data_IF_754256245007
#
_entry.id   IF_754256245007
#
_cell.length_a   1.000
_cell.length_b   1.000
_cell.length_c   1.000
_cell.angle_alpha   90.00
_cell.angle_beta   90.00
_cell.angle_gamma   90.00
#
_symmetry.space_group_name_H-M   'P 1'
#
loop_
_entity.id
_entity.type
_entity.pdbx_description
1 polymer ?
#
# COMPACT_ATOMS: atom_id res chain seq x y z
N UNK A 1 -11.79 -74.79 9.03
CA UNK A 1 -11.58 -73.72 7.34
C UNK A 1 -13.47 -73.62 6.80
N UNK A 2 -13.46 -72.29 7.22
CA UNK A 2 -14.82 -71.72 7.17
C UNK A 2 -14.43 -70.09 6.81
N UNK A 3 -14.55 -70.56 4.77
CA UNK A 3 -14.80 -69.09 4.12
C UNK A 3 -15.81 -68.02 4.43
N UNK A 4 -16.20 -67.08 4.70
CA UNK A 4 -16.90 -65.92 4.86
C UNK A 4 -16.65 -65.48 3.40
N UNK A 5 -17.61 -65.54 2.58
CA UNK A 5 -18.39 -64.96 1.17
C UNK A 5 -18.37 -63.60 1.65
N UNK A 6 -17.92 -62.58 1.19
CA UNK A 6 -18.36 -61.22 1.87
C UNK A 6 -18.96 -60.81 0.82
N UNK A 7 -20.30 -60.42 0.92
CA UNK A 7 -21.22 -59.84 -0.44
C UNK A 7 -20.94 -58.87 -1.13
N UNK A 8 -20.72 -58.91 -2.28
CA UNK A 8 -21.22 -57.49 -3.12
C UNK A 8 -21.92 -56.39 -2.64
N UNK A 9 -22.47 -56.37 -1.92
CA UNK A 9 -23.78 -55.31 -1.30
C UNK A 9 -23.31 -54.72 -0.49
N UNK A 10 -22.31 -54.81 0.46
CA UNK A 10 -21.11 -54.35 1.52
C UNK A 10 -20.19 -53.52 0.72
N UNK A 11 -19.85 -54.19 -0.12
CA UNK A 11 -18.71 -52.93 -0.82
C UNK A 11 -19.43 -52.18 -1.52
N UNK A 12 -20.62 -51.73 -2.38
CA UNK A 12 -21.35 -50.81 -2.59
C UNK A 12 -21.73 -50.11 -2.01
N UNK A 13 -21.94 -49.84 -0.55
CA UNK A 13 -22.57 -49.20 0.44
C UNK A 13 -21.19 -47.85 1.18
N UNK A 14 -19.95 -48.52 1.09
CA UNK A 14 -19.01 -48.10 1.38
C UNK A 14 -18.70 -46.61 0.67
N UNK A 15 -18.66 -47.27 -0.45
CA UNK A 15 -18.45 -46.24 -2.02
C UNK A 15 -19.34 -45.23 -2.15
N UNK A 16 -20.42 -45.68 -1.10
CA UNK A 16 -21.59 -44.53 -1.61
C UNK A 16 -21.63 -43.44 -0.26
N UNK A 17 -21.21 -43.88 1.00
CA UNK A 17 -20.71 -43.08 2.08
C UNK A 17 -19.35 -42.08 1.74
N UNK A 18 -18.30 -42.49 0.95
CA UNK A 18 -17.07 -42.13 0.82
C UNK A 18 -17.58 -40.72 -0.18
N UNK A 19 -18.23 -41.06 -0.93
CA UNK A 19 -19.39 -40.19 -2.51
C UNK A 19 -19.60 -38.44 -1.25
N UNK A 20 -20.08 -38.68 -0.65
CA UNK A 20 -20.69 -38.08 0.30
C UNK A 20 -20.19 -36.99 0.88
N UNK A 21 -19.20 -37.74 1.45
CA UNK A 21 -18.36 -36.48 2.54
C UNK A 21 -16.90 -35.69 1.79
N UNK A 22 -16.81 -36.72 0.70
CA UNK A 22 -16.09 -35.90 -0.30
C UNK A 22 -16.42 -34.46 -1.37
N UNK A 23 -18.29 -34.89 -1.63
CA UNK A 23 -19.00 -33.33 -1.81
C UNK A 23 -19.02 -32.27 -1.02
N UNK A 24 -19.65 -32.88 0.28
CA UNK A 24 -19.27 -31.65 1.35
C UNK A 24 -17.99 -30.85 1.65
N UNK A 25 -17.11 -30.84 1.23
CA UNK A 25 -16.16 -30.87 1.50
C UNK A 25 -15.61 -29.77 0.34
N UNK A 26 -15.78 -30.06 -1.10
CA UNK A 26 -15.75 -29.33 -1.90
C UNK A 26 -16.57 -27.90 -1.97
N UNK A 27 -17.75 -27.80 -1.89
CA UNK A 27 -18.23 -27.07 -1.39
C UNK A 27 -18.55 -25.89 -0.49
N UNK A 28 -17.59 -26.25 0.55
CA UNK A 28 -17.45 -24.82 1.16
C UNK A 28 -16.22 -24.21 0.70
N UNK A 29 -15.81 -24.25 0.02
CA UNK A 29 -14.60 -23.51 -1.00
C UNK A 29 -15.45 -22.49 -1.89
N UNK A 30 -16.79 -22.73 -1.72
CA UNK A 30 -17.76 -21.59 -2.55
C UNK A 30 -17.45 -20.13 -2.21
N UNK A 31 -15.96 -19.28 -3.06
CA UNK A 31 -15.90 -18.34 -2.71
C UNK A 31 -16.69 -17.37 -2.33
N UNK A 32 -17.47 -17.02 -1.10
CA UNK A 32 -17.08 -15.58 -0.66
C UNK A 32 -15.65 -15.34 -0.69
N UNK A 33 -16.05 -13.61 -1.86
CA UNK A 33 -14.52 -13.33 -2.19
C UNK A 33 -14.19 -12.75 -0.96
N UNK A 34 -13.32 -12.49 0.00
CA UNK A 34 -12.68 -11.97 0.97
C UNK A 34 -12.68 -10.45 0.84
N UNK A 35 -14.01 -9.69 1.26
CA UNK A 35 -13.82 -8.90 0.48
C UNK A 35 -12.25 -7.69 1.84
N UNK A 36 -12.11 -6.52 0.93
CA UNK A 36 -11.04 -5.89 0.93
C UNK A 36 -11.47 -4.81 2.67
N UNK A 37 -10.83 -5.25 3.65
CA UNK A 37 -10.58 -4.46 4.85
C UNK A 37 -9.97 -3.79 5.59
N UNK A 38 -10.21 -2.59 5.76
CA UNK A 38 -8.99 -1.63 6.64
C UNK A 38 -8.48 -2.73 7.66
N UNK A 39 -7.47 -2.76 7.65
CA UNK A 39 -7.02 -3.15 9.13
C UNK A 39 -5.59 -1.58 9.41
N UNK A 40 -5.81 -1.00 10.73
CA UNK A 40 -4.82 -0.28 10.78
C UNK A 40 -3.67 -0.95 11.85
N UNK A 41 -3.80 -2.25 12.20
CA UNK A 41 -2.85 -2.65 12.61
C UNK A 41 -2.09 -3.24 11.71
N UNK A 42 -2.24 -3.58 10.65
CA UNK A 42 -1.70 -4.05 9.64
C UNK A 42 -0.32 -2.94 8.72
N UNK A 43 0.41 -3.27 8.32
CA UNK A 43 1.72 -2.03 7.59
C UNK A 43 1.01 -1.58 6.03
N UNK A 44 0.20 -2.66 5.74
CA UNK A 44 -0.38 -3.17 4.69
C UNK A 44 -1.67 -2.16 4.32
N UNK A 45 -2.04 -1.78 5.37
CA UNK A 45 -3.43 -0.90 5.59
C UNK A 45 -4.70 -1.97 5.12
N UNK A 46 -4.72 -3.21 4.06
CA UNK A 46 -5.77 -3.68 3.72
C UNK A 46 -5.41 -5.17 3.40
N UNK A 47 -6.22 -5.79 4.14
CA UNK A 47 -6.62 -7.50 4.55
C UNK A 47 -6.21 -8.48 3.15
N UNK A 48 -6.66 -8.24 2.58
CA UNK A 48 -6.41 -8.82 0.96
C UNK A 48 -4.82 -8.62 0.03
N UNK A 49 -4.08 -7.45 0.81
CA UNK A 49 -2.98 -7.35 0.53
C UNK A 49 -1.81 -8.73 1.26
N UNK A 50 -0.99 -9.14 0.39
CA UNK A 50 0.08 -10.38 0.69
C UNK A 50 1.47 -9.78 1.23
N UNK A 51 2.16 -8.60 0.06
CA UNK A 51 3.26 -7.81 0.60
C UNK A 51 2.91 -6.73 0.30
N UNK A 52 4.13 -5.96 0.71
CA UNK A 52 4.39 -4.40 0.44
C UNK A 52 4.52 -4.58 -1.02
N UNK A 53 3.71 -4.14 -2.24
CA UNK A 53 3.97 -3.68 -3.28
C UNK A 53 3.68 -2.50 -3.41
N UNK A 54 4.46 -1.53 -3.97
CA UNK A 54 5.04 0.17 -4.50
C UNK A 54 5.03 -0.12 -6.26
N UNK A 55 4.27 0.74 -6.51
CA UNK A 55 4.35 1.31 -8.15
C UNK A 55 5.13 2.03 -8.38
N UNK A 56 6.31 1.88 -9.55
CA UNK A 56 6.55 3.55 -10.16
C UNK A 56 5.85 3.71 -11.33
N UNK A 57 5.63 4.92 -11.34
CA UNK A 57 5.25 5.57 -12.61
C UNK A 57 6.39 6.69 -12.75
N UNK A 58 6.19 6.56 -14.29
CA UNK A 58 7.33 7.68 -15.02
C UNK A 58 6.37 8.91 -15.63
N UNK A 59 6.29 9.84 -15.90
CA UNK A 59 6.14 11.12 -16.74
C UNK A 59 6.49 10.71 -18.24
N UNK A 60 5.15 10.60 -18.91
CA UNK A 60 5.93 10.83 -20.49
C UNK A 60 6.93 11.62 -20.84
N UNK A 61 7.38 12.25 -20.82
CA UNK A 61 8.70 13.31 -20.85
C UNK A 61 9.85 12.21 -20.43
N UNK A 62 9.78 11.38 -18.98
CA UNK A 62 10.85 11.01 -18.76
C UNK A 62 10.59 8.72 -19.43
N UNK A 63 10.01 8.94 -20.24
CA UNK A 63 9.72 7.43 -20.79
C UNK A 63 10.91 6.57 -20.99
N UNK A 64 12.03 7.31 -22.04
CA UNK A 64 13.00 6.53 -21.97
C UNK A 64 14.45 6.75 -21.00
N UNK A 65 13.72 7.14 -19.55
CA UNK A 65 14.55 6.77 -18.46
C UNK A 65 13.49 5.80 -17.60
N UNK A 66 12.28 5.62 -18.18
CA UNK A 66 11.48 4.62 -17.18
C UNK A 66 12.51 3.24 -16.35
N UNK A 67 13.28 2.57 -16.91
CA UNK A 67 14.04 1.54 -16.14
C UNK A 67 15.19 1.80 -15.25
N UNK A 68 16.16 3.20 -15.59
CA UNK A 68 17.12 3.58 -14.65
C UNK A 68 16.09 4.56 -13.92
N UNK A 69 15.20 5.03 -13.35
CA UNK A 69 14.18 5.66 -12.25
C UNK A 69 13.89 4.32 -11.78
N UNK A 70 12.99 3.30 -12.16
CA UNK A 70 12.60 1.97 -11.74
C UNK A 70 13.84 1.54 -10.79
N UNK A 71 15.14 1.10 -11.57
CA UNK A 71 15.81 0.53 -10.51
C UNK A 71 16.47 1.09 -9.30
N UNK A 72 16.55 2.82 -9.62
CA UNK A 72 16.80 3.71 -8.63
C UNK A 72 15.77 3.22 -7.66
N UNK A 73 14.78 3.92 -7.61
CA UNK A 73 13.96 3.79 -6.96
C UNK A 73 13.85 2.29 -6.07
N UNK A 74 13.74 0.66 -6.88
CA UNK A 74 14.34 0.01 -6.31
C UNK A 74 15.83 -0.51 -5.21
N UNK A 75 16.62 0.46 -5.51
CA UNK A 75 17.71 0.31 -4.73
C UNK A 75 17.79 0.77 -3.18
N UNK A 76 16.77 2.50 -3.38
CA UNK A 76 16.41 3.30 -2.48
C UNK A 76 15.33 2.66 -1.37
N UNK A 77 14.53 1.65 -1.91
CA UNK A 77 13.88 0.55 -1.62
C UNK A 77 14.54 -0.31 -0.87
N UNK A 78 15.60 -0.83 -1.20
CA UNK A 78 16.54 -2.04 -0.40
C UNK A 78 17.40 -1.38 0.26
N UNK A 79 17.72 -0.49 0.13
CA UNK A 79 18.60 0.46 1.11
C UNK A 79 17.46 0.72 2.67
N UNK A 80 16.25 1.42 2.19
CA UNK A 80 15.78 1.74 3.06
C UNK A 80 15.41 0.86 4.15
N UNK A 81 15.35 -0.94 3.68
CA UNK A 81 15.04 -1.96 4.29
C UNK A 81 16.23 -2.49 5.04
N UNK A 82 17.13 -2.19 4.42
CA UNK A 82 18.42 -2.59 5.25
C UNK A 82 18.57 -1.56 6.50
N UNK A 83 18.63 -0.58 6.08
CA UNK A 83 19.19 0.57 7.04
C UNK A 83 17.83 1.42 8.09
N UNK A 84 16.58 1.29 7.89
CA UNK A 84 15.58 1.83 8.65
C UNK A 84 15.28 1.03 10.22
N UNK A 85 15.41 1.57 11.17
CA UNK A 85 15.53 0.80 12.49
C UNK A 85 14.74 0.37 13.13
N UNK A 86 13.14 0.87 12.50
CA UNK A 86 11.97 0.37 12.91
C UNK A 86 11.60 -0.21 11.60
N UNK A 87 12.27 -0.91 10.36
CA UNK A 87 11.52 -1.76 9.46
C UNK A 87 11.00 -3.41 10.01
N UNK A 88 11.86 -4.02 10.60
CA UNK A 88 11.04 -5.03 11.19
C UNK A 88 10.18 -5.12 12.59
N UNK A 89 9.91 -4.07 13.23
CA UNK A 89 8.80 -3.61 14.01
C UNK A 89 7.55 -3.75 13.03
N UNK A 90 7.74 -3.03 12.09
CA UNK A 90 6.43 -2.72 11.37
C UNK A 90 5.77 -3.75 10.07
N UNK A 91 7.12 -4.01 9.15
CA UNK A 91 6.71 -5.42 8.52
C UNK A 91 7.11 -6.73 9.11
N UNK A 92 7.39 -6.76 9.78
CA UNK A 92 8.64 -7.99 10.60
C UNK A 92 9.33 -8.56 9.90
N UNK A 93 10.43 -9.61 10.66
CA UNK A 93 11.48 -10.12 10.01
C UNK A 93 11.47 -11.18 8.55
N UNK A 94 10.69 -11.99 8.95
CA UNK A 94 10.05 -12.74 7.35
C UNK A 94 8.82 -11.89 6.64
N UNK A 95 9.00 -10.59 6.46
CA UNK A 95 8.29 -9.79 5.35
C UNK A 95 8.54 -10.56 3.70
N UNK A 96 7.84 -10.61 3.33
CA UNK A 96 8.39 -10.59 1.71
C UNK A 96 9.16 -9.84 1.31
N UNK A 97 9.65 -9.53 0.92
CA UNK A 97 10.61 -8.13 -0.66
C UNK A 97 9.48 -7.35 -0.62
N UNK A 98 9.46 -6.27 -0.16
CA UNK A 98 8.60 -5.13 -1.18
C UNK A 98 8.96 -4.99 -2.77
N UNK A 99 7.28 -5.36 -3.14
CA UNK A 99 8.34 -5.52 -5.15
C UNK A 99 7.50 -4.63 -5.32
N UNK A 100 8.37 -4.07 -6.75
CA UNK A 100 7.85 -3.39 -7.57
C UNK A 100 7.77 -3.31 -8.67
N UNK A 101 6.54 -2.48 -9.13
CA UNK A 101 5.73 -2.71 -10.57
C UNK A 101 6.04 -1.46 -11.04
N UNK A 102 5.49 -1.37 -12.18
CA UNK A 102 5.02 -0.25 -13.45
C UNK A 102 3.79 -0.58 -14.12
N UNK A 103 2.90 -0.96 -13.46
CA UNK A 103 1.47 -1.28 -13.70
C UNK A 103 0.75 -0.56 -13.64
N UNK A 104 0.84 0.42 -12.21
CA UNK A 104 -0.36 1.51 -12.44
C UNK A 104 -0.53 2.73 -13.19
N UNK A 105 -1.47 3.03 -12.62
CA UNK A 105 -2.04 4.48 -14.20
C UNK A 105 -2.52 5.43 -13.15
N UNK A 106 -1.72 6.38 -12.96
CA UNK A 106 -1.71 7.83 -12.19
C UNK A 106 -2.56 8.44 -13.56
N UNK A 107 -3.24 9.58 -13.04
CA UNK A 107 -3.85 10.68 -14.23
C UNK A 107 -3.16 11.99 -13.64
N UNK A 108 -2.02 12.37 -13.98
CA UNK A 108 -1.55 13.70 -13.37
C UNK A 108 -2.52 14.59 -13.30
N UNK A 109 -2.66 15.48 -12.37
CA UNK A 109 -3.49 16.41 -12.10
C UNK A 109 -2.40 17.53 -12.90
N UNK A 110 -3.32 18.50 -13.50
CA UNK A 110 -2.74 19.53 -13.84
C UNK A 110 -2.14 20.82 -12.59
N UNK A 111 -2.52 20.80 -11.33
CA UNK A 111 -2.33 21.75 -10.52
C UNK A 111 -2.31 20.17 -9.16
N UNK A 112 -0.97 19.97 -8.30
CA UNK A 112 -1.31 18.99 -6.77
C UNK A 112 -1.39 21.45 -6.05
N UNK A 113 -1.97 21.83 -6.31
CA UNK A 113 -1.92 23.21 -5.42
C UNK A 113 -3.36 23.11 -4.57
N UNK A 114 -3.21 22.59 -3.14
CA UNK A 114 -3.77 23.00 -2.19
C UNK A 114 -2.66 22.25 -0.78
N UNK A 115 -2.82 22.92 0.29
CA UNK A 115 -1.88 22.78 1.44
C UNK A 115 -3.24 22.23 2.67
N UNK A 116 -4.29 22.79 2.15
CA UNK A 116 -5.54 22.11 3.09
C UNK A 116 -6.19 20.74 3.07
N UNK A 117 -6.06 20.06 1.83
CA UNK A 117 -6.74 18.82 1.27
C UNK A 117 -5.88 17.95 0.62
N UNK A 118 -5.74 16.41 1.72
CA UNK A 118 -5.47 15.76 1.02
C UNK A 118 -5.76 15.68 -1.07
N UNK A 119 -5.66 16.23 -2.01
CA UNK A 119 -6.13 15.74 -3.44
C UNK A 119 -6.34 14.38 -3.46
N UNK A 120 -7.19 13.76 -3.77
CA UNK A 120 -7.19 12.59 -4.31
C UNK A 120 -6.75 12.01 -6.09
N UNK A 121 -5.54 11.99 -6.03
CA UNK A 121 -4.57 12.25 -7.41
C UNK A 121 -5.16 10.64 -8.42
N UNK A 122 -5.49 9.67 -7.83
CA UNK A 122 -5.78 8.80 -8.18
C UNK A 122 -7.26 8.23 -8.53
N UNK A 123 -7.69 6.32 -8.25
CA UNK A 123 -8.71 5.90 -8.49
C UNK A 123 -9.97 6.11 -7.33
N UNK A 124 -9.78 6.82 -6.31
CA UNK A 124 -10.69 7.95 -5.54
C UNK A 124 -11.13 7.11 -4.49
N UNK A 125 -12.36 6.65 -4.06
CA UNK A 125 -13.05 5.96 -3.22
C UNK A 125 -13.22 5.06 -3.53
N UNK A 126 -12.57 3.82 -3.36
CA UNK A 126 -12.67 2.42 -3.99
C UNK A 126 -13.56 1.44 -2.30
N UNK A 127 -13.80 0.37 -3.01
CA UNK A 127 -13.88 -1.25 -1.82
C UNK A 127 -13.09 -2.53 -2.71
N UNK A 128 -12.13 -2.04 -3.36
CA UNK A 128 -11.54 -2.52 -4.42
C UNK A 128 -9.98 -2.20 -4.27
N UNK A 129 -9.27 -1.71 -3.32
CA UNK A 129 -8.05 -1.68 -2.89
C UNK A 129 -7.53 -1.65 -4.10
N UNK A 130 -6.04 -0.98 -4.99
CA UNK A 130 -5.23 -2.04 -5.54
C UNK A 130 -3.90 -2.75 -4.56
N UNK A 131 -3.08 -3.86 -5.15
CA UNK A 131 -2.46 -4.44 -4.37
C UNK A 131 -1.22 -3.05 -4.20
N UNK A 132 -1.44 -2.07 -4.44
CA UNK A 132 0.11 -0.72 -4.37
C UNK A 132 -0.32 -0.52 -2.71
N UNK A 133 0.69 -0.32 -1.63
CA UNK A 133 0.38 0.39 -0.96
C UNK A 133 0.78 1.81 -0.83
N UNK A 134 1.60 2.08 -2.03
CA UNK A 134 2.39 3.10 -2.49
C UNK A 134 2.79 3.11 -3.89
N UNK A 135 2.24 4.59 -4.51
CA UNK A 135 2.49 5.04 -5.68
C UNK A 135 3.30 6.06 -5.57
N UNK A 136 4.67 6.05 -6.59
CA UNK A 136 5.42 7.62 -6.89
C UNK A 136 5.64 7.54 -8.17
N UNK A 137 4.68 8.67 -8.66
CA UNK A 137 4.76 9.19 -9.54
C UNK A 137 5.73 10.26 -9.93
N UNK A 138 7.14 9.89 -11.08
CA UNK A 138 8.25 10.57 -11.00
C UNK A 138 8.21 11.84 -11.71
N UNK A 139 8.14 12.79 -12.27
CA UNK A 139 7.98 13.72 -13.14
C UNK A 139 9.20 14.50 -13.27
N UNK A 140 9.38 14.89 -14.44
CA UNK A 140 10.76 15.56 -14.80
C UNK A 140 10.29 17.43 -14.42
N UNK A 141 11.26 17.83 -14.42
CA UNK A 141 11.63 19.52 -13.74
C UNK A 141 10.57 20.30 -14.08
N UNK A 142 10.35 20.28 -15.67
CA UNK A 142 9.25 21.41 -16.15
C UNK A 142 7.65 21.05 -15.26
N UNK A 143 7.56 19.74 -15.95
CA UNK A 143 6.70 19.29 -15.00
C UNK A 143 6.16 19.23 -13.44
N UNK A 144 7.14 19.46 -12.71
CA UNK A 144 7.29 19.54 -11.65
C UNK A 144 7.15 20.90 -10.78
N UNK A 145 7.55 21.70 -11.64
CA UNK A 145 7.15 23.56 -11.68
C UNK A 145 6.13 23.33 -11.56
N UNK A 146 5.29 23.00 -12.58
CA UNK A 146 3.75 23.26 -12.30
C UNK A 146 2.68 22.02 -11.87
N UNK A 147 3.18 20.94 -11.46
CA UNK A 147 2.35 20.44 -10.70
C UNK A 147 2.45 20.53 -9.25
N UNK A 148 3.74 20.62 -8.96
CA UNK A 148 4.64 21.12 -7.64
C UNK A 148 4.62 22.46 -6.87
N UNK A 149 4.94 23.42 -7.95
CA UNK A 149 5.23 24.38 -7.91
C UNK A 149 7.09 24.33 -7.52
N UNK A 150 7.35 25.23 -5.88
CA UNK A 150 8.41 25.35 -5.44
C UNK A 150 9.04 23.94 -4.43
N UNK A 151 7.96 22.83 -4.30
CA UNK A 151 8.35 21.95 -3.55
C UNK A 151 8.74 20.52 -4.77
N UNK A 152 9.61 19.56 -4.37
CA UNK A 152 10.37 18.91 -4.31
C UNK A 152 9.70 17.20 -4.84
N UNK A 153 8.83 17.10 -3.86
CA UNK A 153 8.15 15.82 -3.58
C UNK A 153 6.66 16.14 -3.39
N UNK A 154 5.53 15.95 -3.06
CA UNK A 154 3.94 15.97 -2.63
C UNK A 154 3.31 14.63 -2.49
N UNK A 155 2.77 14.39 -1.17
CA UNK A 155 2.14 13.49 -1.06
C UNK A 155 1.12 13.61 -1.34
N UNK A 156 -0.18 12.33 -1.37
CA UNK A 156 -1.56 12.66 -2.07
C UNK A 156 -2.06 11.34 -2.16
N UNK A 157 -3.77 11.19 -1.64
CA UNK A 157 -4.35 10.10 -1.75
C UNK A 157 -4.13 9.62 -3.22
N UNK A 158 -4.01 8.29 -3.70
CA UNK A 158 -4.54 7.39 -4.45
C UNK A 158 -5.57 6.77 -4.60
N UNK A 159 -6.07 5.90 -3.57
CA UNK A 159 -7.12 5.37 -3.61
C UNK A 159 -7.33 5.35 -1.83
N UNK A 160 -8.91 5.85 -1.58
CA UNK A 160 -9.66 5.75 -0.14
C UNK A 160 -10.65 4.72 0.08
N UNK A 161 -10.57 4.20 1.00
CA UNK A 161 -11.70 3.01 0.99
C UNK A 161 -12.88 3.41 2.48
N UNK A 162 -14.10 3.69 2.50
CA UNK A 162 -14.81 3.77 3.43
C UNK A 162 -14.91 2.37 4.32
N UNK A 163 -14.53 2.67 5.36
CA UNK A 163 -14.26 1.64 7.01
C UNK A 163 -15.45 2.00 7.99
N UNK A 164 -16.18 3.28 7.73
CA UNK A 164 -17.51 3.30 8.56
C UNK A 164 -18.22 4.46 7.21
N UNK A 165 -19.48 4.38 7.73
CA UNK A 165 -20.65 5.41 6.93
C UNK A 165 -20.56 6.75 6.63
N UNK A 166 -19.54 7.20 7.63
CA UNK A 166 -19.09 8.53 7.46
C UNK A 166 -17.30 8.37 7.50
N UNK A 167 -16.86 7.32 7.64
CA UNK A 167 -15.45 7.19 7.39
C UNK A 167 -14.61 6.84 6.27
N UNK A 168 -13.57 7.64 5.61
CA UNK A 168 -13.03 6.59 4.78
C UNK A 168 -11.55 6.82 4.96
N UNK A 169 -10.79 6.14 5.00
CA UNK A 169 -9.37 6.41 5.22
C UNK A 169 -8.45 5.94 3.80
N UNK A 170 -7.05 6.43 3.65
CA UNK A 170 -6.41 6.15 2.91
C UNK A 170 -6.05 4.95 3.02
N UNK A 171 -5.76 4.40 1.75
CA UNK A 171 -5.28 3.15 1.98
C UNK A 171 -4.22 2.35 0.75
N UNK A 172 -4.23 3.72 -0.07
CA UNK A 172 -3.49 3.71 -0.77
C UNK A 172 -2.21 5.55 -0.96
N UNK A 173 -1.30 5.56 -1.01
CA UNK A 173 -0.69 6.53 -1.01
C UNK A 173 0.11 6.95 -2.39
N UNK A 174 0.00 8.12 -2.61
CA UNK A 174 0.71 8.74 -3.58
C UNK A 174 2.16 9.72 -3.46
N UNK A 175 2.87 9.31 -3.94
CA UNK A 175 3.99 10.35 -3.88
C UNK A 175 4.27 11.12 -5.63
N UNK A 176 4.20 12.43 -5.80
CA UNK A 176 4.79 12.88 -6.75
C UNK A 176 5.53 13.91 -6.85
N UNK A 177 7.09 12.90 -7.20
CA UNK A 177 8.25 13.90 -7.10
C UNK A 177 9.06 13.87 -8.66
N UNK A 178 9.57 15.26 -8.37
CA UNK A 178 10.43 15.97 -9.14
C UNK A 178 11.73 14.55 -9.54
N UNK A 179 12.07 14.72 -10.53
CA UNK A 179 13.18 13.37 -10.89
C UNK A 179 14.85 13.67 -10.07
N UNK A 180 15.20 14.73 -10.30
CA UNK A 180 16.15 15.42 -9.75
C UNK A 180 16.23 14.97 -7.75
N UNK A 181 15.40 15.23 -7.36
CA UNK A 181 15.30 14.80 -6.17
C UNK A 181 15.08 13.35 -5.85
N UNK A 182 15.01 12.32 -6.40
CA UNK A 182 14.93 10.88 -6.36
C UNK A 182 16.55 10.62 -6.01
N UNK A 183 17.74 10.99 -5.77
CA UNK A 183 19.01 10.33 -5.22
C UNK A 183 19.06 11.19 -3.94
N UNK A 184 18.68 11.90 -3.36
CA UNK A 184 18.14 12.78 -2.01
C UNK A 184 18.13 11.52 -0.86
N UNK A 185 18.69 11.68 0.09
CA UNK A 185 18.91 11.02 1.61
C UNK A 185 17.33 11.86 1.78
N UNK A 186 16.88 12.63 1.94
CA UNK A 186 15.85 13.21 2.57
C UNK A 186 14.73 13.02 1.69
N UNK A 187 14.60 12.50 0.73
CA UNK A 187 13.68 11.80 -0.47
C UNK A 187 13.43 10.14 0.47
N UNK A 188 13.96 9.33 0.64
CA UNK A 188 13.92 8.53 1.18
C UNK A 188 13.76 8.40 2.86
N UNK A 189 14.22 9.01 4.05
CA UNK A 189 14.55 9.05 4.80
C UNK A 189 12.74 9.60 5.41
N UNK A 190 12.33 10.42 4.51
CA UNK A 190 11.05 11.97 5.04
C UNK A 190 9.99 11.08 4.29
N UNK A 191 9.72 10.48 3.26
CA UNK A 191 8.78 10.68 1.96
C UNK A 191 8.62 9.02 1.39
N UNK A 192 9.58 8.46 1.58
CA UNK A 192 9.52 6.99 0.90
C UNK A 192 9.15 6.28 1.97
N UNK A 193 9.85 6.71 3.18
CA UNK A 193 9.33 5.62 4.37
C UNK A 193 8.41 5.66 4.92
N UNK A 194 7.57 6.97 4.83
CA UNK A 194 6.14 7.21 5.40
C UNK A 194 5.14 6.67 4.16
N UNK A 195 5.79 6.61 3.14
CA UNK A 195 4.99 5.90 2.01
C UNK A 195 4.42 4.28 2.00
N UNK A 196 5.51 3.77 2.56
CA UNK A 196 5.24 2.63 3.66
C UNK A 196 5.40 1.89 4.60
N UNK A 197 4.32 3.20 5.06
CA UNK A 197 4.47 3.02 6.87
C UNK A 197 5.39 2.73 7.65
N UNK A 198 6.26 3.85 7.37
CA UNK A 198 7.36 3.89 8.33
C UNK A 198 6.94 5.22 9.44
N UNK A 199 7.55 5.63 10.15
CA UNK A 199 8.00 7.30 10.62
C UNK A 199 9.29 7.50 9.83
N UNK A 200 9.20 9.03 9.76
CA UNK A 200 10.38 9.20 9.01
C UNK A 200 12.20 9.04 10.04
N UNK A 201 12.55 8.74 9.19
CA UNK A 201 13.84 8.66 10.41
C UNK A 201 14.86 9.85 10.81
N UNK A 202 14.39 10.87 10.10
CA UNK A 202 14.54 12.78 11.00
C UNK A 202 13.39 12.70 10.93
N UNK A 203 12.48 13.21 11.83
CA UNK A 203 11.31 14.59 12.17
C UNK A 203 12.13 15.54 11.23
N UNK A 204 10.96 15.80 10.74
CA UNK A 204 10.58 17.55 9.67
C UNK A 204 11.33 18.53 10.69
N UNK A 205 12.52 19.05 10.70
CA UNK A 205 13.15 19.93 10.74
C UNK A 205 12.22 21.43 10.36
N UNK A 206 11.19 22.04 10.61
CA UNK A 206 10.74 23.39 10.13
C UNK A 206 11.44 24.01 9.86
N UNK A 207 11.68 24.51 8.49
CA UNK A 207 12.62 25.41 8.51
C UNK A 207 12.39 26.76 9.27
N UNK A 208 13.70 27.13 9.98
CA UNK A 208 13.72 27.78 11.49
C UNK A 208 12.75 29.56 10.73
N UNK A 209 11.51 29.36 11.57
CA UNK A 209 10.80 30.68 11.73
C UNK A 209 8.96 29.94 11.85
N UNK A 210 9.01 28.48 11.41
CA UNK A 210 7.89 28.23 11.50
C UNK A 210 7.45 27.64 12.73
N UNK A 211 6.40 28.28 13.20
CA UNK A 211 5.78 27.64 14.56
C UNK A 211 4.79 27.02 14.35
N UNK A 212 5.10 25.91 14.94
CA UNK A 212 4.21 24.35 15.01
C UNK A 212 2.74 25.38 15.91
N UNK A 213 1.87 25.56 15.36
CA UNK A 213 0.78 25.85 16.60
C UNK A 213 0.62 24.46 17.38
N UNK A 214 0.84 24.12 18.03
CA UNK A 214 0.78 22.85 18.95
C UNK A 214 -1.16 23.19 19.15
N UNK A 215 -1.98 22.25 18.31
CA UNK A 215 -3.36 22.43 19.23
C UNK A 215 -3.02 21.26 19.94
N UNK A 216 -3.67 21.97 20.85
CA UNK A 216 -3.86 21.27 22.33
C UNK A 216 -5.01 20.32 22.23
N UNK A 217 -5.09 19.01 22.35
CA UNK A 217 -6.10 18.09 22.13
C UNK A 217 -7.16 18.87 22.78
N UNK A 218 -8.43 18.97 22.79
CA UNK A 218 -9.69 19.31 23.22
C UNK A 218 -9.54 18.40 24.74
N UNK A 219 -9.60 18.90 25.93
CA UNK A 219 -9.20 17.92 27.36
C UNK A 219 -10.32 16.87 27.14
N UNK A 220 -10.36 15.47 27.63
CA UNK A 220 -11.08 14.69 27.87
C UNK A 220 -10.66 14.51 29.14
N UNK A 221 -11.99 15.89 30.01
CA UNK A 221 -11.81 16.21 31.34
C UNK A 221 -12.95 14.91 31.92
N UNK A 222 -12.01 13.81 32.03
CA UNK A 222 -12.34 12.77 32.61
C UNK A 222 -12.75 13.34 34.14
N UNK A 223 -14.17 13.26 34.29
CA UNK A 223 -14.86 13.67 35.66
C UNK A 223 -16.45 13.57 35.49
N UNK A 224 -16.90 12.25 35.10
CA UNK A 224 -17.96 12.02 36.08
C UNK A 224 -18.49 10.29 35.18
#
# INVERSE_FOLDING_TARGET
MMGRTFTRQTILHIAAMAGVVLAGVAYSFSGATAHAAYDHTSPLLVNTRSRLEVCAQVAPALKGQNMAITNKLNERMSKLKATHPKWNDVHGKAAAAPAFSNSCTIKMPNQLIDEADPTVIGKGYTNKPSPFRAIVLVVDDATADIALGKLNVKHAAYEMMWVSEHEAVEVTNALVVRESYLDTQEFVDQYLSVAVSLEPVKPYELPEGVTTTTIKPAGHDANN
#
